data_IF_680497805976
#
_entry.id   IF_680497805976
#
_cell.length_a   1.000
_cell.length_b   1.000
_cell.length_c   1.000
_cell.angle_alpha   90.00
_cell.angle_beta   90.00
_cell.angle_gamma   90.00
#
_symmetry.space_group_name_H-M   'P 1'
#
loop_
_entity.id
_entity.type
_entity.pdbx_description
1 polymer ?
#
# COMPACT_ATOMS: atom_id res chain seq x y z
N UNK A 1 37.75 13.55 -56.52
CA UNK A 1 38.10 12.39 -55.41
C UNK A 1 36.86 12.91 -54.15
N UNK A 2 36.11 14.08 -54.24
CA UNK A 2 35.43 14.51 -53.09
C UNK A 2 33.84 13.83 -52.80
N UNK A 3 33.47 13.33 -53.97
CA UNK A 3 31.90 13.18 -53.63
C UNK A 3 31.47 11.74 -53.40
N UNK A 4 32.13 10.64 -53.82
CA UNK A 4 32.34 9.33 -52.69
C UNK A 4 32.14 9.35 -51.51
N UNK A 5 32.76 10.15 -51.13
CA UNK A 5 33.68 10.24 -49.55
C UNK A 5 32.35 10.95 -48.85
N UNK A 6 31.52 12.11 -49.22
CA UNK A 6 30.69 12.52 -48.73
C UNK A 6 29.60 11.86 -48.78
N UNK A 7 28.70 10.79 -50.02
CA UNK A 7 28.12 9.82 -49.47
C UNK A 7 27.76 8.66 -48.89
N UNK A 8 29.69 8.10 -48.58
CA UNK A 8 29.75 7.33 -47.41
C UNK A 8 29.36 7.82 -46.23
N UNK A 9 29.96 9.08 -46.25
CA UNK A 9 29.49 9.85 -44.61
C UNK A 9 28.31 10.12 -44.31
N UNK A 10 27.47 10.71 -44.82
CA UNK A 10 26.11 10.85 -44.90
C UNK A 10 25.25 9.83 -44.35
N UNK A 11 25.96 8.42 -45.54
CA UNK A 11 24.97 6.77 -45.02
C UNK A 11 25.82 6.75 -43.89
N UNK A 12 26.66 6.49 -43.51
CA UNK A 12 27.28 6.51 -42.13
C UNK A 12 26.50 7.17 -41.13
N UNK A 13 26.30 8.34 -40.77
CA UNK A 13 25.40 9.15 -40.12
C UNK A 13 24.11 8.40 -40.22
N UNK A 14 23.57 8.72 -41.02
CA UNK A 14 22.37 8.05 -41.18
C UNK A 14 22.02 6.37 -40.38
N UNK A 15 22.76 5.72 -41.06
CA UNK A 15 22.82 3.98 -39.93
C UNK A 15 22.91 4.53 -38.58
N UNK A 16 24.07 4.98 -38.56
CA UNK A 16 24.08 5.28 -37.12
C UNK A 16 22.93 6.14 -36.40
N UNK A 17 22.16 6.69 -36.71
CA UNK A 17 21.07 7.65 -36.53
C UNK A 17 20.14 6.36 -36.20
N UNK A 18 19.79 5.37 -36.99
CA UNK A 18 18.57 4.37 -37.29
C UNK A 18 19.06 3.74 -35.95
N UNK A 19 20.14 3.39 -35.98
CA UNK A 19 20.55 2.29 -35.07
C UNK A 19 20.45 2.81 -33.52
N UNK A 20 21.01 3.86 -33.12
CA UNK A 20 20.70 4.34 -32.06
C UNK A 20 18.94 4.75 -31.79
N UNK A 21 18.35 4.83 -32.56
CA UNK A 21 16.85 4.93 -32.76
C UNK A 21 16.25 3.51 -32.30
N UNK A 22 16.75 2.27 -33.02
CA UNK A 22 16.17 1.11 -32.68
C UNK A 22 16.81 1.10 -30.93
N UNK A 23 18.10 1.32 -30.62
CA UNK A 23 18.80 0.49 -29.33
C UNK A 23 17.18 2.00 -28.62
N UNK A 24 17.07 2.73 -28.82
CA UNK A 24 16.24 3.38 -27.92
C UNK A 24 14.92 2.95 -27.73
N UNK A 25 14.10 2.83 -28.89
CA UNK A 25 12.67 1.87 -29.17
C UNK A 25 12.82 0.28 -28.36
N UNK A 26 14.28 -0.37 -28.42
CA UNK A 26 14.34 -1.78 -27.97
C UNK A 26 14.46 -1.64 -26.17
N UNK A 27 14.84 -0.59 -25.82
CA UNK A 27 15.52 -0.20 -24.53
C UNK A 27 13.82 0.38 -23.76
N UNK A 28 13.04 1.01 -24.44
CA UNK A 28 11.75 1.29 -24.38
C UNK A 28 10.75 -0.19 -24.03
N UNK A 29 10.59 -0.91 -25.39
CA UNK A 29 10.25 -1.98 -24.90
C UNK A 29 10.16 -3.01 -23.81
N UNK A 30 11.60 -3.21 -23.77
CA UNK A 30 12.50 -3.94 -22.42
C UNK A 30 11.40 -3.35 -21.60
N UNK A 31 11.59 -1.89 -20.90
CA UNK A 31 11.60 -1.55 -19.71
C UNK A 31 9.67 -1.99 -19.84
N UNK A 32 8.97 -1.43 -20.76
CA UNK A 32 7.17 -2.12 -20.55
C UNK A 32 7.07 -3.54 -20.20
N UNK A 33 8.10 -4.58 -20.89
CA UNK A 33 7.55 -5.59 -20.56
C UNK A 33 8.53 -6.28 -18.85
N UNK A 34 9.45 -5.49 -18.56
CA UNK A 34 9.73 -5.56 -17.11
C UNK A 34 8.87 -5.40 -16.59
N UNK A 35 7.58 -4.37 -16.32
CA UNK A 35 6.60 -3.95 -15.38
C UNK A 35 5.61 -4.79 -15.68
N UNK A 36 5.39 -6.19 -16.46
CA UNK A 36 4.40 -6.67 -16.48
C UNK A 36 5.08 -8.23 -16.17
N UNK A 37 5.75 -8.41 -15.16
CA UNK A 37 6.93 -9.70 -14.75
C UNK A 37 5.46 -10.68 -13.61
N UNK A 38 4.36 -10.72 -13.98
CA UNK A 38 4.07 -11.44 -12.89
C UNK A 38 4.53 -13.11 -12.69
N UNK A 39 5.05 -13.40 -12.03
CA UNK A 39 5.60 -14.56 -12.36
C UNK A 39 4.61 -15.21 -11.33
N UNK A 40 4.16 -16.12 -12.53
CA UNK A 40 2.78 -16.67 -12.60
C UNK A 40 3.73 -18.09 -11.45
N UNK A 41 3.97 -18.21 -10.69
CA UNK A 41 4.32 -19.28 -10.16
C UNK A 41 2.82 -20.14 -10.06
N UNK A 42 2.95 -21.76 -10.42
CA UNK A 42 2.00 -22.46 -10.94
C UNK A 42 1.02 -22.67 -9.25
N UNK A 43 0.25 -21.94 -8.90
CA UNK A 43 0.08 -22.62 -7.90
C UNK A 43 -1.14 -23.68 -7.60
N UNK A 44 -1.10 -24.48 -7.35
CA UNK A 44 -2.55 -25.70 -7.08
C UNK A 44 -3.62 -24.88 -7.14
N UNK A 45 -4.78 -25.37 -7.84
CA UNK A 45 -6.00 -24.57 -7.77
C UNK A 45 -6.98 -24.53 -6.52
N UNK A 46 -6.55 -25.38 -5.46
CA UNK A 46 -7.00 -25.54 -3.84
C UNK A 46 -6.44 -24.26 -2.77
N UNK A 47 -5.37 -23.58 -3.93
CA UNK A 47 -4.76 -22.34 -3.05
C UNK A 47 -5.22 -21.18 -3.61
N UNK A 48 -5.95 -20.94 -4.83
CA UNK A 48 -6.03 -19.93 -5.58
C UNK A 48 -7.58 -19.31 -4.96
N UNK A 49 -8.23 -20.06 -4.57
CA UNK A 49 -9.26 -19.07 -3.35
C UNK A 49 -8.50 -18.94 -1.97
N UNK A 50 -8.08 -19.07 -1.25
CA UNK A 50 -7.73 -18.50 -0.21
C UNK A 50 -6.36 -17.19 -0.54
N UNK A 51 -6.00 -17.45 -1.40
CA UNK A 51 -4.54 -16.19 -1.83
C UNK A 51 -5.43 -15.39 -2.25
N UNK A 52 -6.61 -15.35 -3.21
CA UNK A 52 -7.46 -14.34 -3.36
C UNK A 52 -8.47 -13.16 -2.28
N UNK A 53 -8.82 -14.66 -1.13
CA UNK A 53 -9.53 -14.11 0.31
C UNK A 53 -8.64 -13.18 0.85
N UNK A 54 -6.96 -13.77 0.80
CA UNK A 54 -5.87 -12.72 1.66
C UNK A 54 -6.04 -11.61 0.70
N UNK A 55 -5.38 -11.68 -0.38
CA UNK A 55 -5.61 -10.68 -1.16
C UNK A 55 -6.66 -9.26 -1.26
N UNK A 56 -7.56 -9.86 -1.56
CA UNK A 56 -8.84 -8.92 -0.82
C UNK A 56 -8.66 -8.28 0.54
N UNK A 57 -9.00 -8.97 1.40
CA UNK A 57 -8.49 -8.64 2.65
C UNK A 57 -7.93 -7.33 2.85
N UNK A 58 -6.25 -7.84 2.68
CA UNK A 58 -5.26 -6.85 3.12
C UNK A 58 -5.57 -5.36 2.26
N UNK A 59 -5.78 -5.38 0.96
CA UNK A 59 -6.48 -4.18 0.29
C UNK A 59 -7.50 -3.15 0.61
N UNK A 60 -8.06 -4.05 1.50
CA UNK A 60 -9.07 -2.55 2.32
C UNK A 60 -8.64 -1.67 3.45
N UNK A 61 -7.21 -2.22 3.98
CA UNK A 61 -6.19 -0.99 4.89
C UNK A 61 -5.21 -0.53 3.70
N UNK A 62 -4.91 -0.29 2.48
CA UNK A 62 -4.29 0.03 1.83
C UNK A 62 -5.29 1.45 1.44
N UNK A 63 -4.70 3.02 1.40
CA UNK A 63 -5.35 3.75 0.43
C UNK A 63 -4.77 4.24 -0.40
N UNK A 64 -5.48 5.68 -1.39
CA UNK A 64 -4.97 5.29 -2.87
C UNK A 64 -3.74 5.65 -2.97
N UNK A 65 -2.78 6.16 -2.13
CA UNK A 65 -1.32 6.28 -2.41
C UNK A 65 -0.36 5.01 -2.23
N UNK A 66 -1.24 3.47 -1.85
CA UNK A 66 -0.58 2.31 -1.71
C UNK A 66 0.25 2.37 -0.01
N UNK A 67 -0.35 3.10 0.33
CA UNK A 67 0.57 3.05 1.91
C UNK A 67 -0.86 2.41 2.56
N UNK A 68 -0.75 1.52 4.06
CA UNK A 68 -1.64 0.92 4.64
C UNK A 68 -1.57 2.24 5.87
N UNK A 69 -3.15 2.27 5.91
CA UNK A 69 -3.98 3.36 6.58
C UNK A 69 -3.70 3.22 7.82
N UNK A 70 -3.17 5.00 8.93
CA UNK A 70 -3.03 5.00 9.81
C UNK A 70 -1.12 4.59 10.25
N UNK A 71 -0.84 4.51 9.09
CA UNK A 71 0.98 4.20 9.41
C UNK A 71 1.66 5.69 9.53
N UNK A 72 2.52 5.63 10.12
CA UNK A 72 3.47 6.91 9.73
C UNK A 72 4.32 6.96 8.82
N UNK A 73 4.40 7.88 7.68
CA UNK A 73 4.86 7.25 5.95
C UNK A 73 5.94 6.84 6.63
N UNK A 74 7.17 7.49 7.43
CA UNK A 74 8.45 7.12 7.54
C UNK A 74 8.97 5.75 8.09
N UNK A 75 7.52 5.45 8.85
CA UNK A 75 7.90 3.93 9.43
C UNK A 75 7.58 3.10 7.96
N UNK A 76 6.20 3.29 7.27
CA UNK A 76 6.08 2.30 6.24
C UNK A 76 7.29 1.55 5.73
N UNK A 77 8.35 1.59 5.74
CA UNK A 77 9.34 0.32 5.72
C UNK A 77 9.49 -0.56 6.17
N UNK A 78 8.95 -0.18 7.64
CA UNK A 78 8.91 -1.22 8.41
C UNK A 78 8.08 -2.31 8.88
N UNK A 79 6.21 -2.00 7.80
CA UNK A 79 5.04 -2.44 7.68
C UNK A 79 5.45 -3.61 6.24
N UNK A 80 6.67 -4.71 6.45
CA UNK A 80 6.73 -5.61 5.63
C UNK A 80 7.63 -7.24 6.09
N UNK A 81 6.70 -8.25 6.13
CA UNK A 81 7.48 -9.84 6.32
C UNK A 81 9.17 -9.57 6.45
N UNK A 82 9.20 -10.07 7.52
CA UNK A 82 11.27 -10.55 7.44
C UNK A 82 10.71 -11.78 6.35
N UNK A 83 12.41 -12.51 6.49
CA UNK A 83 12.80 -13.33 5.97
C UNK A 83 12.41 -14.56 6.17
N UNK A 84 11.29 -14.59 7.46
CA UNK A 84 10.36 -15.60 8.16
C UNK A 84 9.13 -15.64 8.29
N UNK A 85 9.08 -14.43 7.47
CA UNK A 85 7.55 -14.13 7.27
C UNK A 85 6.81 -13.35 8.67
N UNK A 86 7.51 -12.83 9.41
CA UNK A 86 7.35 -11.95 10.66
C UNK A 86 7.43 -10.55 10.86
N UNK A 87 6.52 -10.14 11.53
CA UNK A 87 6.38 -8.44 11.68
C UNK A 87 7.38 -8.19 13.14
N UNK A 88 8.00 -7.30 13.28
CA UNK A 88 8.85 -6.92 14.16
C UNK A 88 7.99 -5.47 15.08
N UNK A 89 6.87 -6.02 16.06
CA UNK A 89 6.73 -4.48 16.83
C UNK A 89 7.28 -3.70 16.85
N UNK A 90 6.92 -2.02 16.16
CA UNK A 90 8.09 -0.97 16.28
C UNK A 90 8.66 -0.40 17.73
N UNK A 91 8.14 -0.53 18.87
CA UNK A 91 9.01 -0.09 19.42
C UNK A 91 9.18 -1.02 20.91
N UNK A 92 8.69 -2.39 20.58
CA UNK A 92 8.86 -3.36 21.33
C UNK A 92 9.66 -4.41 20.91
N UNK A 93 10.23 -5.30 21.17
CA UNK A 93 10.96 -6.32 21.13
C UNK A 93 10.74 -7.75 20.23
N UNK A 94 9.28 -7.54 20.44
CA UNK A 94 8.22 -8.59 20.11
C UNK A 94 8.08 -9.19 18.62
N UNK A 95 8.22 -10.44 18.27
CA UNK A 95 7.97 -10.39 17.17
C UNK A 95 6.31 -11.41 16.72
N UNK A 96 5.66 -10.69 15.50
CA UNK A 96 4.59 -11.98 15.56
C UNK A 96 4.35 -12.20 13.85
N UNK A 97 3.64 -13.70 13.29
CA UNK A 97 3.21 -13.43 12.35
C UNK A 97 2.91 -12.65 11.32
N UNK A 98 3.48 -11.95 10.22
CA UNK A 98 2.98 -10.94 9.20
C UNK A 98 1.28 -11.13 9.36
N UNK A 99 0.81 -11.88 9.41
CA UNK A 99 -0.61 -12.18 9.30
C UNK A 99 -1.17 -11.42 10.31
N UNK A 100 -0.94 -11.14 11.53
CA UNK A 100 -1.44 -10.57 12.56
C UNK A 100 -1.50 -9.39 12.21
N UNK A 101 -0.77 -8.62 11.49
CA UNK A 101 -1.44 -6.79 10.98
C UNK A 101 -2.47 -6.68 10.52
N UNK A 102 -3.08 -6.06 11.42
CA UNK A 102 -4.69 -5.33 10.98
C UNK A 102 -5.38 -6.45 11.02
N UNK A 103 -5.49 -7.79 11.96
CA UNK A 103 -6.21 -8.43 12.32
C UNK A 103 -7.86 -8.20 12.41
N UNK A 104 -7.90 -7.30 13.29
CA UNK A 104 -8.49 -6.60 14.36
C UNK A 104 -8.20 -7.33 15.65
N UNK A 105 -7.02 -7.60 15.90
CA UNK A 105 -6.73 -8.31 17.32
C UNK A 105 -5.71 -7.49 17.62
N UNK A 106 -5.24 -6.91 19.10
CA UNK A 106 -4.05 -6.60 19.17
C UNK A 106 -2.87 -7.11 19.79
N UNK A 107 -1.73 -7.54 19.25
CA UNK A 107 -0.59 -8.60 19.65
C UNK A 107 0.14 -7.64 19.88
N UNK A 108 0.74 -6.59 19.64
CA UNK A 108 2.16 -5.92 19.58
C UNK A 108 1.51 -4.99 20.82
N UNK A 109 2.72 -5.08 22.21
CA UNK A 109 2.92 -4.28 23.13
C UNK A 109 2.16 -3.16 23.22
N UNK A 110 2.98 -2.26 21.56
CA UNK A 110 2.93 -1.28 21.43
C UNK A 110 1.96 -0.46 20.13
N UNK A 111 1.08 -1.78 19.94
CA UNK A 111 0.16 -1.60 19.37
C UNK A 111 0.37 -1.08 17.51
N UNK A 112 1.51 -1.83 17.37
CA UNK A 112 2.27 -1.12 16.33
C UNK A 112 1.67 -2.16 15.03
N UNK A 113 1.03 -3.51 15.28
CA UNK A 113 0.24 -4.58 14.64
C UNK A 113 -1.09 -4.01 14.19
N UNK A 114 -1.82 -3.10 15.03
CA UNK A 114 -3.24 -2.87 14.27
C UNK A 114 -3.03 -1.26 14.00
N UNK A 115 -2.59 -0.52 13.20
CA UNK A 115 -2.38 0.66 12.54
C UNK A 115 -3.57 1.59 11.94
N UNK A 116 -4.38 0.32 11.17
CA UNK A 116 -5.78 0.31 10.58
C UNK A 116 -7.04 0.46 11.54
N UNK A 117 -6.66 -0.03 12.45
CA UNK A 117 -8.08 -0.72 13.29
C UNK A 117 -7.67 0.01 14.12
N UNK A 118 -9.27 0.09 15.07
CA UNK A 118 -9.59 0.25 16.58
C UNK A 118 -9.39 -0.89 17.84
N UNK A 119 -8.68 -2.19 17.50
CA UNK A 119 -8.48 -3.23 18.31
C UNK A 119 -7.73 -2.78 19.10
N UNK A 120 -6.77 -1.82 19.09
CA UNK A 120 -5.51 -1.83 20.15
C UNK A 120 -6.00 -0.81 20.91
N UNK A 121 -6.14 -0.86 22.40
CA UNK A 121 -6.72 0.56 22.86
C UNK A 121 -5.89 1.79 23.08
N UNK A 122 -4.72 1.71 23.26
CA UNK A 122 -3.55 2.51 23.05
C UNK A 122 -3.14 2.79 21.69
N UNK A 123 -3.79 2.20 21.08
CA UNK A 123 -2.73 2.43 19.44
C UNK A 123 -3.42 4.24 19.27
N UNK A 124 -2.66 4.20 18.13
CA UNK A 124 -2.54 5.73 17.08
C UNK A 124 -2.74 5.45 15.93
N UNK A 125 -3.82 6.09 15.43
CA UNK A 125 -3.77 6.11 13.99
C UNK A 125 -3.46 7.82 13.31
N UNK A 126 -2.30 7.33 12.20
CA UNK A 126 -1.92 9.05 11.50
C UNK A 126 -2.62 9.06 10.53
N UNK A 127 -3.54 10.35 10.62
CA UNK A 127 -4.15 10.54 9.41
C UNK A 127 -3.18 10.43 8.31
N UNK A 128 -3.54 10.64 7.16
CA UNK A 128 -3.32 10.73 5.36
C UNK A 128 -2.47 11.97 5.63
N UNK A 129 -3.18 13.03 5.67
CA UNK A 129 -2.65 14.43 5.78
C UNK A 129 -1.18 14.82 6.03
N UNK A 130 -0.35 13.94 6.44
CA UNK A 130 1.16 14.21 6.62
C UNK A 130 2.20 14.83 5.82
N UNK A 131 2.61 15.65 6.63
CA UNK A 131 3.59 16.59 6.36
C UNK A 131 4.92 15.74 5.95
N UNK A 132 5.64 15.84 4.66
CA UNK A 132 6.94 15.67 3.88
C UNK A 132 8.25 16.10 5.15
N UNK A 133 7.26 17.30 6.21
CA UNK A 133 8.77 17.88 6.92
C UNK A 133 8.73 17.26 8.45
N UNK A 134 9.50 16.11 8.74
CA UNK A 134 9.93 15.64 9.93
C UNK A 134 9.69 16.62 11.64
N UNK A 135 9.69 17.54 11.11
CA UNK A 135 9.59 18.70 11.89
C UNK A 135 8.56 18.81 12.57
N UNK A 136 7.45 18.82 12.15
CA UNK A 136 6.19 19.17 11.69
C UNK A 136 5.54 17.53 12.68
N UNK A 137 5.05 17.95 13.52
CA UNK A 137 4.36 17.08 14.28
C UNK A 137 2.91 16.50 13.23
N UNK A 138 2.94 14.74 13.22
CA UNK A 138 1.96 14.43 12.11
C UNK A 138 0.32 14.21 13.03
N UNK A 139 -0.66 14.49 11.85
CA UNK A 139 -1.80 14.50 12.51
C UNK A 139 -2.11 13.36 13.32
N UNK A 140 -2.52 13.23 14.19
CA UNK A 140 -3.04 11.85 14.75
C UNK A 140 -4.48 11.56 15.75
N UNK A 141 -5.09 10.78 15.68
CA UNK A 141 -6.23 10.34 16.10
C UNK A 141 -6.24 8.97 17.49
N UNK A 142 -6.33 8.89 18.27
CA UNK A 142 -6.49 7.51 19.30
C UNK A 142 -7.32 6.93 18.16
N UNK A 143 -6.77 5.51 18.37
CA UNK A 143 -7.09 4.13 17.63
C UNK A 143 -8.80 3.80 17.75
N UNK A 144 -9.56 4.34 19.11
CA UNK A 144 -10.68 3.91 19.28
C UNK A 144 -11.65 5.29 18.54
N UNK A 145 -10.92 6.22 17.73
CA UNK A 145 -11.47 7.24 17.10
C UNK A 145 -11.49 6.50 15.07
N UNK A 146 -11.06 5.40 15.31
CA UNK A 146 -11.18 4.78 13.31
C UNK A 146 -12.03 3.98 13.67
N UNK A 147 -13.10 4.47 12.37
CA UNK A 147 -14.43 3.62 12.31
C UNK A 147 -15.40 4.52 13.42
N UNK A 148 -15.75 5.37 13.91
CA UNK A 148 -16.08 5.47 14.78
C UNK A 148 -17.81 6.03 14.40
N UNK A 149 -17.66 7.05 13.18
CA UNK A 149 -18.75 7.52 12.72
C UNK A 149 -18.38 9.02 12.82
N UNK A 150 -17.06 9.44 13.49
CA UNK A 150 -16.91 10.72 13.22
C UNK A 150 -15.89 11.15 12.66
N UNK A 151 -15.87 12.18 11.65
CA UNK A 151 -14.85 12.84 10.94
C UNK A 151 -13.24 13.36 11.90
N UNK A 152 -12.68 12.79 12.72
CA UNK A 152 -11.74 13.38 13.53
C UNK A 152 -10.65 14.07 12.77
N UNK A 153 -10.06 12.93 11.67
CA UNK A 153 -8.98 13.56 11.27
C UNK A 153 -9.85 14.78 10.26
N UNK A 154 -8.80 15.65 9.51
CA UNK A 154 -9.29 16.85 8.60
C UNK A 154 -9.18 16.45 7.33
N UNK A 155 -9.01 14.99 7.03
CA UNK A 155 -8.73 14.76 5.73
C UNK A 155 -9.83 13.25 5.60
N UNK A 156 -10.50 13.15 6.52
CA UNK A 156 -11.50 12.09 7.06
C UNK A 156 -10.74 10.53 6.32
N UNK A 157 -10.13 10.34 6.85
CA UNK A 157 -8.86 9.00 6.81
C UNK A 157 -8.62 7.93 7.63
N UNK A 158 -9.72 8.57 9.03
CA UNK A 158 -10.07 7.83 10.05
C UNK A 158 -11.19 7.37 9.97
N UNK A 159 -12.55 7.61 8.99
CA UNK A 159 -13.31 6.65 8.47
C UNK A 159 -13.13 5.98 7.44
N UNK A 160 -12.61 5.35 6.88
CA UNK A 160 -11.87 5.00 5.50
C UNK A 160 -13.31 3.42 5.37
N UNK A 161 -13.68 2.95 6.36
CA UNK A 161 -15.04 1.71 5.96
C UNK A 161 -15.77 2.14 4.95
N UNK A 162 -16.14 1.78 4.04
CA UNK A 162 -16.92 2.14 2.76
C UNK A 162 -18.30 1.74 2.95
N UNK A 163 -19.15 2.04 3.07
CA UNK A 163 -20.61 1.28 2.76
C UNK A 163 -21.05 0.25 2.01
N UNK A 164 -20.16 0.10 1.37
CA UNK A 164 -20.36 -1.63 0.79
C UNK A 164 -19.50 -2.75 1.79
N UNK A 165 -18.27 -2.06 2.59
CA UNK A 165 -17.65 -2.93 3.25
C UNK A 165 -18.64 -3.26 4.30
N UNK A 166 -19.29 -2.17 5.22
CA UNK A 166 -19.98 -2.31 6.09
C UNK A 166 -20.97 -3.08 5.63
N UNK A 167 -21.59 -3.35 4.62
CA UNK A 167 -22.79 -4.38 4.77
C UNK A 167 -21.95 -6.26 4.20
N UNK A 168 -21.01 -6.03 3.91
CA UNK A 168 -20.29 -7.18 3.71
C UNK A 168 -20.17 -8.12 5.70
N UNK A 169 -19.12 -6.94 5.97
CA UNK A 169 -18.92 -7.24 7.51
C UNK A 169 -20.57 -7.34 7.92
N UNK A 170 -21.55 -6.95 7.96
CA UNK A 170 -22.81 -6.83 8.58
C UNK A 170 -23.56 -8.27 8.70
N UNK A 171 -23.00 -9.21 7.25
CA UNK A 171 -23.85 -10.16 6.92
C UNK A 171 -22.94 -11.47 7.57
N UNK A 172 -21.26 -11.12 7.31
CA UNK A 172 -20.70 -12.00 8.07
C UNK A 172 -20.33 -11.81 9.33
N UNK A 173 -20.61 -10.97 9.69
CA UNK A 173 -20.79 -10.97 11.41
C UNK A 173 -22.30 -10.83 12.18
N UNK A 174 -22.89 -12.02 12.23
CA UNK A 174 -23.95 -12.34 12.67
C UNK A 174 -24.37 -11.53 14.19
N UNK A 175 -23.30 -10.71 14.84
CA UNK A 175 -23.07 -9.77 16.02
C UNK A 175 -23.71 -7.95 15.35
N UNK A 176 -24.63 -7.49 16.22
CA UNK A 176 -24.33 -6.19 15.82
C UNK A 176 -23.49 -5.34 16.16
N UNK A 177 -22.70 -5.47 15.26
CA UNK A 177 -21.79 -4.30 15.33
C UNK A 177 -21.93 -3.21 14.50
N UNK A 178 -22.55 -1.91 14.78
CA UNK A 178 -23.20 -1.12 13.99
C UNK A 178 -21.72 0.00 13.46
N UNK A 179 -21.79 -0.53 12.39
CA UNK A 179 -20.34 0.03 11.18
C UNK A 179 -21.01 1.19 10.64
N UNK A 180 -20.65 2.78 11.11
CA UNK A 180 -21.06 3.61 10.40
C UNK A 180 -20.17 3.92 9.14
N UNK A 181 -20.59 3.99 8.07
CA UNK A 181 -19.86 4.47 6.78
C UNK A 181 -20.19 5.74 6.85
N UNK A 182 -19.21 6.52 7.17
CA UNK A 182 -19.50 7.77 6.89
C UNK A 182 -18.61 8.78 6.19
N UNK A 183 -19.45 9.61 5.22
CA UNK A 183 -18.44 10.41 4.21
C UNK A 183 -18.08 11.47 4.65
N UNK A 184 -16.67 11.21 5.22
CA UNK A 184 -16.20 12.94 5.50
C UNK A 184 -15.32 13.66 3.98
N UNK A 185 -15.40 14.79 4.15
CA UNK A 185 -15.12 15.87 3.30
C UNK A 185 -13.97 16.18 3.77
N UNK A 186 -12.70 15.99 3.08
CA UNK A 186 -11.43 16.42 2.92
C UNK A 186 -11.57 18.18 3.48
N UNK A 187 -11.18 18.40 4.87
CA UNK A 187 -11.25 19.99 5.35
C UNK A 187 -9.70 20.47 5.22
N UNK A 188 -8.40 19.69 5.36
CA UNK A 188 -7.33 20.04 5.68
C UNK A 188 -7.00 21.29 3.94
#
# INVERSE_FOLDING_TARGET
MGLRKKKNIITLTICMVISFILYQLYFFLSITSAGSGDRVIPVHVADIENVVHVRAESDKYINDHGVIKGVLYYTMPQYRPDAKGEFKCLKSDEYIPFEQVNDDYCDCEDSSDEPSTNACVNGTFYCDSQSSNKRVAPNTVPSSKVNDGICDCCDGSDEWLRENDVKLLSQANKRHYRYYGSKCLNQC
#
